data_IF_998039074958
#
_entry.id   IF_998039074958
#
_cell.length_a   1.000
_cell.length_b   1.000
_cell.length_c   1.000
_cell.angle_alpha   90.00
_cell.angle_beta   90.00
_cell.angle_gamma   90.00
#
_symmetry.space_group_name_H-M   'P 1'
#
loop_
_entity.id
_entity.type
_entity.pdbx_description
1 polymer ?
#
# COMPACT_ATOMS: atom_id res chain seq x y z
N UNK A 1 -0.77 -7.53 3.60
CA UNK A 1 -0.61 -6.02 3.57
C UNK A 1 -1.66 -5.29 2.65
N UNK A 2 -1.26 -4.29 2.46
CA UNK A 2 -2.44 -3.63 1.29
C UNK A 2 -2.55 -3.90 -0.15
N UNK A 3 -3.47 -4.04 -1.02
CA UNK A 3 -3.31 -4.50 -2.48
C UNK A 3 -4.34 -3.47 -3.02
N UNK A 4 -5.58 -2.90 -2.75
CA UNK A 4 -6.42 -2.45 -3.14
C UNK A 4 -5.67 -1.22 -3.70
N UNK A 5 -5.32 -0.40 -4.86
CA UNK A 5 -5.05 0.74 -4.94
C UNK A 5 -6.23 1.81 -5.86
N UNK A 6 -6.78 2.80 -5.42
CA UNK A 6 -7.81 3.32 -5.42
C UNK A 6 -7.95 4.74 -7.01
N UNK A 7 -8.86 4.91 -7.54
CA UNK A 7 -8.47 6.05 -8.27
C UNK A 7 -7.46 7.23 -8.43
N UNK A 8 -7.43 7.52 -6.86
CA UNK A 8 -6.36 8.54 -6.78
C UNK A 8 -4.86 8.15 -6.36
N UNK A 9 -4.77 7.05 -5.36
CA UNK A 9 -3.60 6.63 -6.06
C UNK A 9 -2.80 6.60 -7.39
N UNK A 10 -4.25 6.23 -8.67
CA UNK A 10 -3.67 5.42 -9.40
C UNK A 10 -3.08 6.92 -10.17
N UNK A 11 -4.40 7.83 -10.18
CA UNK A 11 -3.93 9.95 -10.55
C UNK A 11 -2.58 9.99 -10.29
N UNK A 12 -2.23 10.14 -9.00
CA UNK A 12 -0.66 10.18 -8.61
C UNK A 12 0.40 9.16 -9.14
N UNK A 13 0.38 8.02 -9.56
CA UNK A 13 1.42 7.41 -10.13
C UNK A 13 1.10 7.37 -11.34
N UNK A 14 -0.12 8.17 -12.33
CA UNK A 14 0.15 8.85 -13.76
C UNK A 14 0.84 9.99 -13.69
N UNK A 15 0.88 11.04 -12.82
CA UNK A 15 1.64 12.08 -12.36
C UNK A 15 2.90 12.11 -12.79
N UNK A 16 3.22 10.87 -11.87
CA UNK A 16 4.55 10.43 -11.30
C UNK A 16 5.27 9.89 -13.26
N UNK A 17 4.04 9.18 -13.87
CA UNK A 17 4.73 8.54 -14.99
C UNK A 17 4.94 7.17 -14.59
N UNK A 18 4.47 6.38 -13.74
CA UNK A 18 4.07 5.48 -13.02
C UNK A 18 3.17 4.32 -13.70
N UNK A 19 1.93 5.02 -13.81
CA UNK A 19 0.54 4.37 -14.49
C UNK A 19 1.33 2.89 -15.06
N UNK A 20 1.78 3.09 -16.29
CA UNK A 20 1.51 1.91 -16.75
C UNK A 20 2.84 0.77 -16.57
N UNK A 21 3.82 1.16 -16.03
CA UNK A 21 4.61 -0.10 -15.22
C UNK A 21 3.49 -0.84 -14.06
N UNK A 22 3.01 0.33 -13.35
CA UNK A 22 2.06 -0.54 -12.07
C UNK A 22 0.49 -1.27 -12.72
N UNK A 23 0.15 -1.31 -13.89
CA UNK A 23 -0.69 -1.66 -14.43
C UNK A 23 -0.45 -3.02 -14.98
N UNK A 24 1.31 -3.43 -15.72
CA UNK A 24 1.68 -4.34 -15.69
C UNK A 24 1.57 -5.48 -14.36
N UNK A 25 1.75 -5.34 -13.30
CA UNK A 25 1.82 -5.86 -11.86
C UNK A 25 0.69 -6.40 -11.14
N UNK A 26 -0.43 -5.69 -11.54
CA UNK A 26 -1.59 -4.84 -11.10
C UNK A 26 -2.84 -6.38 -12.08
N UNK A 27 -4.12 -6.58 -11.04
CA UNK A 27 -5.22 -7.28 -11.69
C UNK A 27 -5.82 -5.77 -12.01
N UNK A 28 -6.55 -6.23 -13.31
CA UNK A 28 -7.54 -4.89 -13.72
C UNK A 28 -9.07 -5.13 -13.09
N UNK A 29 -9.68 -3.53 -13.16
CA UNK A 29 -10.65 -3.30 -12.17
C UNK A 29 -11.92 -4.44 -12.34
N UNK A 30 -12.38 -5.08 -13.51
CA UNK A 30 -12.99 -5.78 -14.49
C UNK A 30 -12.76 -6.93 -13.59
N UNK A 31 -11.72 -7.52 -13.10
CA UNK A 31 -11.24 -8.95 -12.28
C UNK A 31 -11.77 -8.56 -11.01
N UNK A 32 -11.38 -7.38 -10.44
CA UNK A 32 -11.85 -7.34 -8.88
C UNK A 32 -13.18 -7.56 -8.81
N UNK A 33 -14.22 -7.61 -9.49
CA UNK A 33 -15.43 -8.44 -9.50
C UNK A 33 -16.29 -7.57 -8.00
N UNK A 34 -17.32 -8.68 -7.32
CA UNK A 34 -18.40 -8.61 -6.57
C UNK A 34 -17.58 -9.38 -5.18
N UNK A 35 -17.68 -8.30 -3.84
CA UNK A 35 -17.10 -9.33 -2.54
C UNK A 35 -18.43 -10.36 -2.63
N UNK A 36 -17.57 -11.83 -3.11
CA UNK A 36 -18.62 -13.10 -2.25
C UNK A 36 -18.78 -13.49 -0.96
N UNK A 37 -20.05 -13.75 -0.62
CA UNK A 37 -20.22 -14.51 0.72
C UNK A 37 -20.56 -15.63 0.76
N UNK A 38 -20.07 -16.77 1.56
CA UNK A 38 -20.21 -18.55 1.02
C UNK A 38 -19.83 -18.63 2.56
N UNK A 39 -20.54 -20.18 2.57
CA UNK A 39 -19.76 -21.36 3.76
C UNK A 39 -18.73 -21.64 3.55
N UNK A 40 -17.79 -21.62 2.03
CA UNK A 40 -16.96 -22.12 1.66
C UNK A 40 -16.45 -21.59 0.36
N UNK A 41 -15.28 -21.85 -0.18
CA UNK A 41 -15.28 -21.33 -1.30
C UNK A 41 -15.79 -22.32 -2.68
N UNK A 42 -16.16 -23.79 -2.18
CA UNK A 42 -16.49 -24.80 -2.73
C UNK A 42 -17.84 -25.31 -2.09
N UNK A 43 -18.38 -24.25 -1.49
CA UNK A 43 -19.92 -24.48 -0.54
C UNK A 43 -20.96 -23.42 -1.46
N UNK A 44 -21.88 -23.37 -0.14
CA UNK A 44 -22.96 -22.39 -0.87
C UNK A 44 -22.76 -21.20 -0.86
N UNK A 45 -23.39 -20.43 -1.56
CA UNK A 45 -23.20 -19.09 -1.59
C UNK A 45 -24.14 -18.26 -1.35
N UNK A 46 -24.10 -17.28 -0.40
CA UNK A 46 -24.92 -16.77 0.73
C UNK A 46 -25.47 -15.10 -0.11
N UNK A 47 -24.39 -14.71 -1.25
CA UNK A 47 -24.87 -13.26 -1.83
C UNK A 47 -23.62 -12.88 -2.61
N UNK A 48 -23.77 -11.69 -2.83
CA UNK A 48 -22.76 -10.67 -3.15
C UNK A 48 -22.71 -9.53 -2.83
N UNK A 49 -21.86 -8.47 -2.58
CA UNK A 49 -21.87 -7.42 -2.31
C UNK A 49 -20.98 -6.68 -3.48
N UNK A 50 -22.04 -5.58 -4.30
CA UNK A 50 -21.31 -4.75 -5.31
C UNK A 50 -20.37 -4.09 -4.53
N UNK A 51 -19.05 -4.24 -5.24
CA UNK A 51 -18.07 -3.27 -4.55
C UNK A 51 -16.76 -2.93 -5.34
N UNK A 52 -15.88 -1.98 -5.59
CA UNK A 52 -14.98 -1.51 -6.58
C UNK A 52 -15.74 -1.55 -7.73
N UNK A 53 -16.88 -0.29 -8.05
CA UNK A 53 -17.59 0.07 -9.16
C UNK A 53 -17.85 -0.62 -10.28
N UNK A 54 -17.69 -2.23 -9.58
CA UNK A 54 -17.82 -2.86 -11.08
C UNK A 54 -19.15 -3.13 -11.61
N UNK A 55 -19.96 -2.62 -10.67
CA UNK A 55 -21.54 -3.21 -11.08
C UNK A 55 -21.70 -1.54 -12.05
N UNK A 56 -22.70 -2.56 -12.99
CA UNK A 56 -22.69 -1.76 -14.74
C UNK A 56 -23.65 -0.18 -14.05
N UNK A 57 -24.76 -0.05 -12.45
CA UNK A 57 -25.11 1.07 -12.33
C UNK A 57 -24.40 1.68 -11.38
N UNK A 58 -22.72 1.48 -11.16
CA UNK A 58 -21.92 2.75 -10.68
C UNK A 58 -20.88 3.00 -11.41
N UNK A 59 -20.79 2.33 -12.61
CA UNK A 59 -19.34 2.53 -12.82
C UNK A 59 -19.26 3.51 -14.35
N UNK A 60 -20.76 4.03 -14.74
CA UNK A 60 -20.52 5.18 -14.73
C UNK A 60 -19.96 6.34 -13.71
N UNK A 61 -20.62 6.21 -12.80
CA UNK A 61 -19.91 7.12 -11.71
C UNK A 61 -18.59 6.93 -11.33
N UNK A 62 -17.91 6.00 -11.26
CA UNK A 62 -16.37 5.73 -11.45
C UNK A 62 -15.89 6.31 -12.39
N UNK A 63 -15.91 6.35 -13.65
CA UNK A 63 -15.47 6.30 -15.28
C UNK A 63 -15.53 8.05 -14.92
N UNK A 64 -16.86 8.22 -15.03
CA UNK A 64 -16.84 10.22 -14.65
C UNK A 64 -15.76 11.06 -13.83
N UNK A 65 -15.50 10.17 -12.26
CA UNK A 65 -14.65 11.12 -11.87
C UNK A 65 -13.19 11.05 -11.75
N UNK A 66 -12.96 10.27 -12.70
CA UNK A 66 -11.38 10.04 -12.80
C UNK A 66 -10.57 9.36 -14.47
N UNK A 67 -9.62 10.06 -15.00
CA UNK A 67 -9.04 9.45 -16.11
C UNK A 67 -8.60 8.15 -15.97
N UNK A 68 -8.71 7.17 -14.67
CA UNK A 68 -7.94 6.04 -14.66
C UNK A 68 -8.81 4.87 -13.68
N UNK A 69 -9.00 3.83 -14.03
CA UNK A 69 -9.72 3.32 -13.48
C UNK A 69 -8.73 2.63 -12.18
N UNK A 70 -9.33 2.18 -10.93
CA UNK A 70 -8.44 1.23 -9.35
C UNK A 70 -8.24 0.30 -10.21
N UNK A 71 -7.19 -0.79 -9.59
CA UNK A 71 -6.74 -1.91 -9.61
C UNK A 71 -6.61 -2.71 -8.18
N UNK A 72 -5.96 -4.14 -8.06
CA UNK A 72 -5.44 -4.43 -7.31
C UNK A 72 -3.57 -5.27 -7.32
N UNK A 73 -2.99 -4.54 -6.70
CA UNK A 73 -1.63 -4.10 -6.91
C UNK A 73 -1.16 -4.33 -5.58
N UNK A 74 -0.95 -5.47 -4.64
CA UNK A 74 0.01 -5.98 -4.10
C UNK A 74 0.79 -4.88 -3.90
N UNK A 75 1.64 -4.79 -2.43
CA UNK A 75 1.98 -3.72 -1.86
C UNK A 75 3.54 -4.46 -2.22
N UNK A 76 3.72 -5.83 -2.19
CA UNK A 76 5.12 -6.25 -2.75
C UNK A 76 5.38 -5.97 -4.14
N UNK A 77 4.62 -5.57 -4.74
CA UNK A 77 5.03 -5.20 -6.46
C UNK A 77 5.12 -3.82 -6.41
N UNK A 78 3.78 -2.87 -5.74
CA UNK A 78 4.12 -1.65 -5.51
C UNK A 78 5.33 -0.79 -4.98
N UNK A 79 5.54 -1.30 -3.92
CA UNK A 79 6.65 -0.83 -3.14
C UNK A 79 8.59 -0.59 -4.06
N UNK A 80 8.99 -2.23 -4.59
CA UNK A 80 9.76 -2.03 -5.78
C UNK A 80 9.68 -1.39 -6.62
N UNK A 81 8.52 -0.67 -7.66
CA UNK A 81 8.46 0.62 -8.34
C UNK A 81 8.39 1.66 -8.20
N UNK A 82 8.22 1.73 -6.87
CA UNK A 82 8.08 3.78 -6.63
C UNK A 82 9.73 3.93 -5.79
N UNK A 83 10.36 2.61 -5.49
CA UNK A 83 11.93 2.68 -4.82
C UNK A 83 12.49 2.64 -5.91
N UNK A 84 12.18 1.93 -7.08
CA UNK A 84 12.67 1.81 -8.78
C UNK A 84 12.77 3.53 -8.84
N UNK A 85 11.51 3.63 -9.44
CA UNK A 85 11.79 5.57 -9.77
C UNK A 85 12.37 6.35 -8.43
N UNK A 86 12.28 6.74 -7.54
CA UNK A 86 12.85 7.57 -6.56
C UNK A 86 14.50 7.42 -6.84
N UNK A 87 14.89 6.56 -7.10
CA UNK A 87 16.51 6.04 -7.32
C UNK A 87 17.00 5.92 -8.86
N UNK A 88 16.34 6.09 -9.76
CA UNK A 88 16.39 6.77 -11.18
C UNK A 88 16.26 7.94 -11.31
N UNK A 89 15.09 8.69 -10.61
CA UNK A 89 15.24 10.11 -10.63
C UNK A 89 15.96 10.73 -9.36
N UNK A 90 17.31 10.29 -8.64
CA UNK A 90 18.39 10.75 -8.35
C UNK A 90 18.47 10.50 -6.53
N UNK A 91 16.85 10.16 -5.93
CA UNK A 91 17.32 9.98 -4.84
C UNK A 91 17.99 8.69 -4.20
N UNK A 92 18.95 9.32 -2.85
CA UNK A 92 19.60 8.46 -2.35
C UNK A 92 18.65 7.19 -1.70
N UNK A 93 18.76 6.29 -2.06
CA UNK A 93 17.72 5.09 -1.08
C UNK A 93 18.96 4.21 -0.58
N UNK A 94 18.83 3.97 0.98
CA UNK A 94 19.67 3.54 2.00
C UNK A 94 18.93 2.44 2.23
N UNK A 95 18.48 1.25 2.82
CA UNK A 95 18.16 0.02 3.39
C UNK A 95 18.91 -0.61 4.28
N UNK A 96 18.48 -1.04 5.07
CA UNK A 96 19.23 -2.13 6.55
C UNK A 96 19.53 -0.19 7.18
N UNK A 97 19.06 0.42 7.71
CA UNK A 97 19.36 1.60 8.23
C UNK A 97 17.88 2.10 9.10
N UNK A 98 18.43 1.96 10.00
CA UNK A 98 17.46 2.35 11.26
C UNK A 98 17.87 3.56 11.80
N UNK A 99 16.62 4.87 11.95
CA UNK A 99 16.41 5.87 12.39
C UNK A 99 16.56 5.55 14.05
N UNK A 100 17.62 6.56 14.82
CA UNK A 100 17.47 6.72 16.25
C UNK A 100 16.97 7.65 17.03
N UNK A 101 16.87 8.60 16.40
CA UNK A 101 16.45 9.82 17.32
C UNK A 101 16.64 11.24 16.44
N UNK A 102 16.05 12.36 16.68
CA UNK A 102 17.07 13.25 15.85
C UNK A 102 17.18 14.85 16.96
N UNK A 103 17.54 15.57 16.22
CA UNK A 103 17.64 16.75 17.12
C UNK A 103 17.49 18.29 16.20
N UNK A 104 16.43 18.80 16.65
CA UNK A 104 16.72 20.20 15.59
C UNK A 104 16.80 21.32 16.35
N UNK A 105 17.44 22.37 15.34
CA UNK A 105 17.83 23.63 15.48
C UNK A 105 16.90 24.50 14.62
N UNK A 106 18.15 25.79 14.61
CA UNK A 106 17.16 26.85 13.89
C UNK A 106 17.06 26.66 12.26
N UNK A 107 18.25 26.18 11.61
CA UNK A 107 18.85 25.69 10.57
C UNK A 107 18.70 24.44 9.74
N UNK A 108 18.09 23.33 10.92
CA UNK A 108 17.59 21.82 10.09
C UNK A 108 17.93 21.27 10.97
N UNK A 109 17.40 20.17 10.61
CA UNK A 109 17.48 18.56 11.75
C UNK A 109 18.72 17.78 11.61
N UNK A 110 19.24 17.21 12.32
CA UNK A 110 20.43 16.52 12.77
C UNK A 110 19.52 14.78 13.06
N UNK A 111 20.21 13.91 12.24
CA UNK A 111 19.41 12.87 12.27
C UNK A 111 19.98 12.01 12.93
N UNK A 112 20.28 10.52 14.15
CA UNK A 112 20.98 9.86 13.89
C UNK A 112 20.64 8.52 13.81
N UNK A 113 21.49 7.95 13.19
CA UNK A 113 21.19 6.49 12.38
C UNK A 113 22.02 5.58 12.58
N UNK A 114 21.41 4.18 12.44
CA UNK A 114 22.10 3.04 12.72
C UNK A 114 22.47 2.35 11.59
N UNK A 115 23.59 1.68 11.04
CA UNK A 115 23.39 0.88 9.63
C UNK A 115 23.47 -0.69 10.40
N UNK A 116 22.27 -1.39 10.12
CA UNK A 116 22.39 -2.93 10.56
C UNK A 116 23.34 -3.80 10.39
N UNK A 117 24.25 -3.57 9.35
CA UNK A 117 24.47 -4.49 8.65
C UNK A 117 26.12 -4.34 9.37
N UNK A 118 26.42 -3.53 9.77
CA UNK A 118 27.89 -3.34 10.24
C UNK A 118 27.83 -2.76 11.86
N UNK A 119 26.54 -2.38 12.30
CA UNK A 119 26.14 -2.18 13.43
C UNK A 119 26.76 -0.56 13.57
N UNK A 120 27.49 0.71 12.58
CA UNK A 120 28.07 1.55 12.85
C UNK A 120 26.54 2.75 13.00
N UNK A 121 27.15 3.94 13.87
CA UNK A 121 26.21 5.09 14.20
C UNK A 121 26.59 6.24 13.69
N UNK A 122 26.08 7.02 12.44
CA UNK A 122 26.32 7.98 12.02
C UNK A 122 25.57 9.02 11.97
N UNK A 123 25.00 10.41 11.68
CA UNK A 123 24.39 11.46 11.99
C UNK A 123 24.24 11.85 10.37
N UNK A 124 23.20 12.64 10.09
CA UNK A 124 22.67 13.20 8.61
C UNK A 124 22.06 14.75 8.90
N UNK A 125 23.02 15.44 8.49
CA UNK A 125 21.75 16.80 8.58
C UNK A 125 21.00 17.31 7.65
N UNK A 126 20.24 17.30 7.56
CA UNK A 126 19.00 17.57 6.33
C UNK A 126 17.92 18.74 6.85
N UNK A 127 17.11 19.99 5.94
CA UNK A 127 16.21 20.78 5.99
C UNK A 127 14.84 20.38 6.61
N UNK A 128 14.60 19.40 6.50
CA UNK A 128 13.80 18.55 7.09
C UNK A 128 13.29 16.81 7.52
N UNK A 129 13.32 16.80 8.11
CA UNK A 129 12.91 14.88 8.38
C UNK A 129 11.11 14.62 8.07
N UNK A 130 11.47 14.07 7.26
CA UNK A 130 9.87 13.13 6.79
C UNK A 130 9.54 12.10 7.73
N UNK A 131 8.75 11.84 8.56
CA UNK A 131 8.40 10.71 9.74
C UNK A 131 7.27 10.01 8.43
N UNK A 132 8.35 8.90 8.06
CA UNK A 132 7.45 7.36 6.95
C UNK A 132 8.08 6.59 7.41
N UNK A 133 7.90 6.24 9.20
CA UNK A 133 8.26 4.72 9.29
C UNK A 133 7.27 3.59 9.84
N UNK A 134 5.86 4.22 9.79
CA UNK A 134 4.96 3.24 10.10
C UNK A 134 4.16 3.72 10.88
N UNK A 135 3.06 2.25 12.05
CA UNK A 135 2.12 2.47 12.50
C UNK A 135 3.11 2.76 14.33
N UNK A 136 3.91 2.29 14.56
CA UNK A 136 5.08 2.71 15.47
C UNK A 136 5.39 3.29 15.83
N UNK A 137 5.55 4.74 14.70
CA UNK A 137 6.46 5.51 14.36
C UNK A 137 7.26 6.05 15.17
N UNK A 138 8.61 6.20 15.41
CA UNK A 138 9.56 6.74 16.65
C UNK A 138 9.53 8.29 16.39
N UNK A 139 9.48 8.90 15.25
CA UNK A 139 9.32 9.76 14.64
C UNK A 139 8.20 11.11 15.59
N UNK A 140 6.94 10.18 15.66
CA UNK A 140 5.89 10.74 16.27
C UNK A 140 6.34 10.41 17.32
N UNK A 141 6.89 9.82 18.32
CA UNK A 141 7.03 9.38 19.76
C UNK A 141 8.48 11.15 19.92
N UNK A 142 9.46 10.91 19.46
CA UNK A 142 10.03 11.66 19.61
C UNK A 142 9.65 12.99 19.57
N UNK A 143 8.60 13.48 19.23
CA UNK A 143 7.95 14.86 18.97
C UNK A 143 6.76 15.07 19.63
N UNK A 144 6.37 14.02 20.81
CA UNK A 144 5.38 14.02 21.80
C UNK A 144 4.02 14.18 20.97
N UNK A 145 4.11 13.93 19.55
CA UNK A 145 2.60 14.12 18.77
C UNK A 145 1.26 13.17 19.12
N UNK A 146 0.41 14.02 19.76
CA UNK A 146 -0.72 13.23 20.25
C UNK A 146 -1.45 12.73 18.78
N UNK A 147 -1.39 11.39 19.69
CA UNK A 147 -2.08 10.39 18.73
C UNK A 147 -3.84 10.11 19.59
N UNK A 148 -4.71 9.90 18.71
CA UNK A 148 -6.55 9.81 19.17
C UNK A 148 -7.03 8.61 18.93
N UNK A 149 -7.25 8.03 20.09
CA UNK A 149 -7.99 6.70 19.60
C UNK A 149 -7.60 5.52 20.52
N UNK A 150 -7.96 4.20 20.16
CA UNK A 150 -7.57 3.43 20.97
C UNK A 150 -6.84 2.32 20.63
N UNK A 151 -5.50 1.87 20.60
CA UNK A 151 -5.28 0.95 20.30
C UNK A 151 -4.99 -0.49 20.50
N UNK A 152 -4.98 -1.94 19.74
CA UNK A 152 -4.76 -3.23 19.77
C UNK A 152 -6.13 -3.34 19.57
N UNK A 153 -7.01 -2.77 19.40
CA UNK A 153 -8.31 -3.26 19.03
C UNK A 153 -8.46 -4.46 18.44
N UNK A 154 -7.96 -5.00 17.35
CA UNK A 154 -7.73 -6.26 17.22
C UNK A 154 -6.78 -6.84 16.42
N UNK A 155 -6.65 -8.64 16.08
CA UNK A 155 -5.34 -8.82 15.39
C UNK A 155 -5.87 -9.42 14.21
N UNK A 156 -4.92 -9.42 13.42
CA UNK A 156 -5.22 -10.66 12.15
C UNK A 156 -4.06 -11.89 12.35
N UNK A 157 -4.12 -12.92 11.39
CA UNK A 157 -3.41 -14.05 11.07
C UNK A 157 -3.06 -13.93 9.83
N UNK A 158 -2.89 -13.85 8.94
CA UNK A 158 -2.51 -13.59 7.36
C UNK A 158 -1.70 -15.05 6.96
N UNK A 159 -1.95 -16.03 5.85
CA UNK A 159 -1.68 -17.11 5.48
C UNK A 159 -1.53 -16.77 3.92
N UNK A 160 -0.23 -17.34 3.38
CA UNK A 160 0.31 -16.58 2.02
C UNK A 160 0.10 -18.48 1.70
N UNK A 161 -0.36 -19.08 0.20
CA UNK A 161 -0.50 -20.29 -0.31
C UNK A 161 -0.76 -20.05 -1.64
N UNK A 162 -0.22 -21.12 -2.69
CA UNK A 162 -0.58 -21.61 -3.85
C UNK A 162 -1.32 -22.48 -4.41
N UNK A 163 -2.92 -22.66 -5.21
CA UNK A 163 -3.18 -23.51 -5.35
C UNK A 163 -4.22 -22.89 -6.64
N UNK A 164 -3.96 -24.09 -7.62
CA UNK A 164 -5.38 -24.06 -8.59
C UNK A 164 -6.81 -23.78 -8.23
N UNK A 165 -7.54 -22.65 -8.16
CA UNK A 165 -8.88 -22.22 -8.03
C UNK A 165 -9.98 -22.10 -8.94
N UNK A 166 -9.24 -22.11 -10.25
CA UNK A 166 -9.50 -21.29 -11.11
C UNK A 166 -11.18 -22.23 -11.57
N UNK A 167 -11.57 -23.09 -11.14
CA UNK A 167 -12.72 -23.80 -11.24
C UNK A 167 -14.10 -23.24 -10.37
N UNK A 168 -13.34 -22.66 -9.22
CA UNK A 168 -14.08 -22.56 -8.12
C UNK A 168 -14.16 -20.52 -8.18
N UNK A 169 -13.17 -19.94 -8.85
CA UNK A 169 -13.35 -18.36 -9.08
C UNK A 169 -13.20 -17.68 -10.32
N UNK A 170 -13.03 -18.00 -11.51
CA UNK A 170 -13.45 -17.75 -12.55
C UNK A 170 -14.74 -16.92 -13.27
N UNK A 171 -15.68 -17.98 -12.67
CA UNK A 171 -16.89 -17.67 -13.19
C UNK A 171 -17.77 -16.34 -12.61
N UNK A 172 -16.63 -16.03 -10.96
CA UNK A 172 -17.42 -15.34 -10.38
C UNK A 172 -15.93 -14.66 -9.69
N UNK A 173 -15.51 -13.87 -10.03
CA UNK A 173 -14.39 -13.17 -9.91
C UNK A 173 -14.54 -12.55 -8.85
N UNK A 174 -13.11 -12.34 -7.86
CA UNK A 174 -13.66 -11.39 -6.57
C UNK A 174 -12.14 -11.42 -6.40
N UNK A 175 -12.09 -10.13 -5.60
CA UNK A 175 -11.07 -9.77 -4.75
C UNK A 175 -10.79 -10.37 -3.29
N UNK A 176 -11.99 -10.59 -2.99
CA UNK A 176 -12.70 -10.96 -1.55
C UNK A 176 -13.48 -11.98 -1.52
N UNK A 177 -13.41 -13.54 -1.16
CA UNK A 177 -14.56 -14.57 -0.84
C UNK A 177 -14.34 -14.54 0.53
N UNK A 178 -15.44 -14.14 1.29
CA UNK A 178 -15.63 -14.18 3.02
C UNK A 178 -16.57 -15.38 3.36
#
# INVERSE_FOLDING_TARGET
RAHITNQRTMEILRDLGLEAEARLYAVPNDLMGENTICASLAGEEFGRIRAWGTDVRRRADYDECSPTSMCDLPQNYLEPILVKSAALDGCKVRFDTEYLGHEQDADGVSSRLRDRLNGEEFTVRSKYLIGADGANSRVVSDLDLPLEGTMGKSGSINLLFEADLDRYVAHRPSVLYW
#
